data_IF_349911737888
#
_entry.id   IF_349911737888
#
_cell.length_a   1.000
_cell.length_b   1.000
_cell.length_c   1.000
_cell.angle_alpha   90.00
_cell.angle_beta   90.00
_cell.angle_gamma   90.00
#
_symmetry.space_group_name_H-M   'P 1'
#
loop_
_entity.id
_entity.type
_entity.pdbx_description
1 polymer ?
#
# COMPACT_ATOMS: atom_id res chain seq x y z
N UNK A 1 -5.25 -63.61 -54.33
CA UNK A 1 -4.82 -62.83 -55.28
C UNK A 1 -5.33 -61.56 -54.80
N UNK A 2 -4.27 -60.45 -54.91
CA UNK A 2 -4.82 -58.78 -55.36
C UNK A 2 -4.03 -58.12 -53.52
N UNK A 3 -2.81 -57.66 -54.19
CA UNK A 3 -2.56 -57.18 -53.00
C UNK A 3 -3.03 -55.44 -53.08
N UNK A 4 -3.32 -55.29 -51.86
CA UNK A 4 -3.85 -53.22 -52.07
C UNK A 4 -2.49 -52.82 -51.52
N UNK A 5 -1.84 -51.66 -52.45
CA UNK A 5 -1.27 -50.57 -51.57
C UNK A 5 -1.53 -49.89 -50.40
N UNK A 6 -0.68 -49.74 -49.16
CA UNK A 6 -0.92 -48.84 -48.08
C UNK A 6 -0.06 -47.55 -48.28
N UNK A 7 -1.07 -46.61 -49.24
CA UNK A 7 -0.27 -44.97 -49.78
C UNK A 7 -0.37 -44.38 -48.21
N UNK A 8 1.44 -44.04 -47.64
CA UNK A 8 1.49 -43.33 -46.77
C UNK A 8 1.04 -41.83 -46.56
N UNK A 9 0.55 -41.65 -45.67
CA UNK A 9 -0.49 -40.09 -45.58
C UNK A 9 0.31 -39.59 -45.13
N UNK A 10 1.00 -38.71 -45.25
CA UNK A 10 2.22 -37.26 -44.15
C UNK A 10 1.16 -36.58 -43.21
N UNK A 11 1.39 -37.32 -41.71
CA UNK A 11 0.58 -36.37 -40.73
C UNK A 11 0.88 -35.22 -41.09
N UNK A 12 0.12 -34.35 -41.39
CA UNK A 12 0.61 -32.77 -40.99
C UNK A 12 0.70 -32.05 -39.86
N UNK A 13 1.55 -31.72 -39.39
CA UNK A 13 2.03 -31.62 -37.55
C UNK A 13 0.71 -30.49 -37.20
N UNK A 14 -0.47 -30.57 -36.71
CA UNK A 14 -1.62 -29.73 -36.29
C UNK A 14 -1.04 -29.25 -34.62
N UNK A 15 -0.39 -27.68 -35.41
CA UNK A 15 0.09 -26.76 -33.68
C UNK A 15 -0.85 -26.58 -33.53
N UNK A 16 -1.55 -27.16 -32.42
CA UNK A 16 -2.82 -26.90 -31.49
C UNK A 16 -2.00 -25.43 -30.26
N UNK A 17 -2.02 -23.97 -31.64
CA UNK A 17 -1.97 -22.71 -30.68
C UNK A 17 -2.83 -22.64 -29.37
N UNK A 18 -1.81 -23.54 -28.41
CA UNK A 18 -2.12 -22.84 -27.06
C UNK A 18 -3.15 -21.75 -26.76
N UNK A 19 -4.47 -21.61 -26.75
CA UNK A 19 -4.95 -20.63 -26.12
C UNK A 19 -4.62 -20.23 -24.89
N UNK A 20 -3.45 -19.26 -24.48
CA UNK A 20 -2.99 -18.77 -23.48
C UNK A 20 -4.21 -18.12 -22.35
N UNK A 21 -4.64 -19.34 -21.86
CA UNK A 21 -5.76 -19.12 -21.02
C UNK A 21 -5.15 -18.50 -19.51
N UNK A 22 -4.96 -16.96 -19.81
CA UNK A 22 -4.34 -16.55 -18.11
C UNK A 22 -4.87 -17.08 -17.15
N UNK A 23 -4.38 -17.50 -16.23
CA UNK A 23 -4.14 -18.00 -14.91
C UNK A 23 -4.72 -16.71 -13.83
N UNK A 24 -5.84 -17.19 -12.93
CA UNK A 24 -6.13 -16.48 -12.22
C UNK A 24 -5.27 -16.94 -10.41
N UNK A 25 -4.97 -15.77 -9.66
CA UNK A 25 -4.65 -16.30 -8.82
C UNK A 25 -5.22 -15.31 -7.69
N UNK A 26 -5.66 -16.22 -6.55
CA UNK A 26 -6.58 -15.64 -5.63
C UNK A 26 -5.33 -14.95 -4.41
N UNK A 27 -4.90 -13.84 -3.90
CA UNK A 27 -4.76 -12.87 -3.29
C UNK A 27 -4.56 -13.33 -1.91
N UNK A 28 -3.80 -14.25 -0.92
CA UNK A 28 -3.69 -15.10 0.07
C UNK A 28 -3.04 -13.59 1.21
N UNK A 29 -3.13 -14.08 2.45
CA UNK A 29 -3.02 -12.90 3.31
C UNK A 29 -0.83 -12.79 2.93
N UNK A 30 -0.53 -11.41 3.33
CA UNK A 30 0.90 -11.28 2.91
C UNK A 30 1.30 -11.49 1.60
N UNK A 31 0.72 -12.23 0.41
CA UNK A 31 1.27 -11.57 -0.93
C UNK A 31 1.19 -10.67 -1.41
N UNK A 32 2.11 -9.96 -2.34
CA UNK A 32 2.44 -8.76 -3.02
C UNK A 32 2.50 -9.31 -4.19
N UNK A 33 2.36 -8.63 -4.87
CA UNK A 33 2.34 -8.70 -6.26
C UNK A 33 4.08 -8.78 -6.66
N UNK A 34 4.85 -8.30 -6.36
CA UNK A 34 6.30 -8.95 -5.98
C UNK A 34 6.04 -10.15 -6.45
N UNK A 35 6.19 -10.62 -5.04
CA UNK A 35 6.02 -12.14 -4.89
C UNK A 35 5.36 -13.18 -5.71
N UNK A 36 3.66 -12.45 -6.44
CA UNK A 36 2.88 -13.29 -7.01
C UNK A 36 3.87 -13.12 -8.66
N UNK A 37 4.54 -12.11 -8.63
CA UNK A 37 4.89 -11.98 -10.27
C UNK A 37 5.98 -12.79 -10.18
N UNK A 38 7.08 -13.11 -9.32
CA UNK A 38 8.05 -13.90 -8.94
C UNK A 38 7.51 -15.34 -8.93
N UNK A 39 6.48 -15.59 -8.42
CA UNK A 39 5.88 -16.93 -8.23
C UNK A 39 5.20 -17.35 -9.72
N UNK A 40 4.99 -16.47 -10.99
CA UNK A 40 4.40 -16.76 -12.25
C UNK A 40 5.04 -16.24 -13.27
N UNK A 41 6.57 -15.89 -13.02
CA UNK A 41 7.28 -15.47 -14.04
C UNK A 41 6.92 -14.38 -14.65
N UNK A 42 6.40 -13.46 -14.23
CA UNK A 42 5.23 -11.83 -14.84
C UNK A 42 5.66 -11.08 -13.75
N UNK A 43 6.21 -9.41 -14.59
CA UNK A 43 6.80 -8.17 -13.70
C UNK A 43 5.59 -7.58 -13.34
N UNK A 44 5.66 -6.79 -12.64
CA UNK A 44 4.61 -6.13 -11.43
C UNK A 44 3.92 -4.98 -12.54
N UNK A 45 4.50 -4.50 -13.48
CA UNK A 45 3.94 -3.07 -14.93
C UNK A 45 2.89 -4.30 -15.27
N UNK A 46 3.22 -5.43 -15.56
CA UNK A 46 2.36 -6.15 -16.40
C UNK A 46 1.14 -6.69 -15.73
N UNK A 47 1.12 -7.51 -14.43
CA UNK A 47 0.16 -7.78 -13.55
C UNK A 47 -1.02 -6.66 -13.03
N UNK A 48 -0.03 -5.29 -12.77
CA UNK A 48 -0.72 -3.67 -12.74
C UNK A 48 -1.77 -3.75 -14.11
N UNK A 49 -1.30 -3.71 -15.31
CA UNK A 49 -1.96 -3.10 -16.46
C UNK A 49 -3.21 -4.17 -16.61
N UNK A 50 -2.84 -5.95 -16.63
CA UNK A 50 -3.88 -6.47 -16.91
C UNK A 50 -4.80 -7.01 -15.49
N UNK A 51 -4.76 -5.85 -14.60
CA UNK A 51 -5.53 -6.10 -13.68
C UNK A 51 -6.00 -4.45 -13.60
N UNK A 52 -5.77 -3.68 -13.99
CA UNK A 52 -5.94 -2.44 -14.26
C UNK A 52 -5.86 -1.56 -12.65
N UNK A 53 -4.73 -1.74 -11.91
CA UNK A 53 -4.32 -1.94 -10.91
C UNK A 53 -4.34 -0.18 -10.84
N UNK A 54 -4.68 0.80 -10.06
CA UNK A 54 -3.99 2.19 -9.95
C UNK A 54 -3.00 2.24 -9.05
N UNK A 55 -2.38 1.50 -7.80
CA UNK A 55 -1.62 0.93 -7.05
C UNK A 55 -1.26 -0.30 -6.98
N UNK A 56 0.28 -0.45 -7.18
CA UNK A 56 0.83 -1.66 -6.96
C UNK A 56 0.96 -2.43 -5.76
N UNK A 57 0.58 -1.13 -4.68
CA UNK A 57 0.98 -1.60 -3.43
C UNK A 57 -0.19 -1.75 -2.29
N UNK A 58 -1.18 -2.01 -3.59
CA UNK A 58 -2.61 -1.94 -2.44
C UNK A 58 -3.09 -3.24 -3.14
N UNK A 59 -2.86 -4.22 -2.82
CA UNK A 59 -3.27 -5.51 -3.28
C UNK A 59 -4.45 -6.39 -1.66
N UNK A 60 -5.53 -6.12 -2.35
CA UNK A 60 -6.50 -7.70 -1.03
C UNK A 60 -6.39 -8.43 -1.04
N UNK A 61 -6.41 -8.73 0.24
CA UNK A 61 -6.72 -10.64 0.39
C UNK A 61 -7.95 -11.17 -0.36
N UNK A 62 -8.38 -12.08 -0.69
CA UNK A 62 -9.08 -12.72 -2.16
C UNK A 62 -9.26 -12.36 -3.02
N UNK A 63 -8.49 -10.70 -3.32
CA UNK A 63 -8.85 -10.35 -4.57
C UNK A 63 -8.32 -11.42 -5.86
N UNK A 64 -9.24 -11.55 -6.84
CA UNK A 64 -8.62 -12.46 -8.29
C UNK A 64 -7.77 -11.25 -9.49
N UNK A 65 -6.44 -12.21 -9.08
CA UNK A 65 -5.48 -11.51 -9.93
C UNK A 65 -5.24 -11.81 -11.39
N UNK A 66 -5.61 -11.83 -12.61
CA UNK A 66 -5.28 -12.16 -13.81
C UNK A 66 -3.92 -12.32 -13.96
N UNK A 67 -2.95 -12.98 -13.89
CA UNK A 67 -2.05 -13.62 -14.12
C UNK A 67 -1.55 -14.15 -16.06
N UNK A 68 -1.35 -12.92 -16.83
CA UNK A 68 -0.53 -13.04 -18.01
C UNK A 68 0.24 -14.23 -18.18
N UNK A 69 0.28 -14.72 -19.36
CA UNK A 69 1.47 -15.83 -19.83
C UNK A 69 2.20 -14.94 -19.84
N UNK A 70 3.78 -15.69 -19.37
CA UNK A 70 4.90 -15.04 -19.44
C UNK A 70 5.08 -14.64 -20.78
N UNK A 71 5.58 -13.27 -20.81
CA UNK A 71 6.04 -13.17 -22.22
C UNK A 71 7.23 -13.68 -22.46
N UNK A 72 7.25 -14.27 -23.87
CA UNK A 72 8.36 -15.13 -23.80
C UNK A 72 9.69 -14.35 -24.20
N UNK A 73 11.03 -14.69 -23.66
CA UNK A 73 11.73 -14.70 -23.12
C UNK A 73 12.87 -14.09 -24.41
N UNK A 74 13.04 -12.56 -24.19
CA UNK A 74 13.88 -11.76 -24.94
C UNK A 74 15.02 -12.62 -25.14
N UNK A 75 14.93 -12.71 -27.12
CA UNK A 75 16.61 -13.43 -27.19
C UNK A 75 17.54 -12.73 -26.34
N UNK A 76 18.75 -13.62 -26.78
CA UNK A 76 19.94 -12.29 -25.95
C UNK A 76 20.75 -11.44 -27.22
N UNK A 77 20.16 -10.07 -26.85
CA UNK A 77 20.26 -8.80 -27.32
C UNK A 77 22.12 -9.01 -27.65
N UNK A 78 22.54 -8.50 -28.65
CA UNK A 78 23.94 -8.58 -29.07
C UNK A 78 24.30 -7.21 -28.30
N UNK A 79 25.29 -6.93 -26.95
CA UNK A 79 25.76 -5.89 -26.22
C UNK A 79 26.04 -4.96 -27.55
N UNK A 80 25.36 -3.98 -27.43
CA UNK A 80 25.75 -2.22 -27.75
C UNK A 80 25.88 -1.84 -26.51
N UNK A 81 26.81 -0.79 -26.82
CA UNK A 81 27.86 0.37 -25.56
C UNK A 81 26.63 1.57 -25.37
N UNK A 82 26.77 1.23 -23.91
CA UNK A 82 25.48 2.45 -23.54
C UNK A 82 25.50 3.51 -23.58
N UNK A 83 24.63 3.80 -24.18
CA UNK A 83 24.22 5.29 -24.81
C UNK A 83 23.94 5.37 -23.26
N UNK A 84 23.97 6.84 -22.57
CA UNK A 84 23.99 7.46 -21.05
C UNK A 84 22.40 8.31 -22.14
N UNK A 85 21.61 8.06 -21.64
CA UNK A 85 20.33 9.04 -21.77
C UNK A 85 19.95 9.07 -20.55
N UNK A 86 20.27 10.61 -19.80
CA UNK A 86 19.49 10.62 -18.43
C UNK A 86 17.92 10.59 -18.68
N UNK A 87 17.40 9.54 -18.48
CA UNK A 87 15.96 9.75 -18.82
C UNK A 87 15.95 9.44 -17.20
N UNK A 88 15.59 11.01 -16.15
CA UNK A 88 15.08 11.20 -15.31
C UNK A 88 13.73 10.54 -14.60
N UNK A 89 13.68 9.28 -14.33
CA UNK A 89 12.28 9.03 -13.68
C UNK A 89 10.65 9.52 -13.36
N UNK A 90 10.03 9.76 -14.14
CA UNK A 90 9.03 10.83 -13.21
C UNK A 90 8.65 10.55 -11.66
N UNK A 91 9.51 11.01 -10.58
CA UNK A 91 8.69 10.71 -9.71
C UNK A 91 6.93 10.57 -9.10
N UNK A 92 6.95 9.18 -8.56
CA UNK A 92 5.32 9.36 -8.35
C UNK A 92 5.50 10.22 -6.95
N UNK A 93 4.61 10.92 -6.73
CA UNK A 93 4.84 12.00 -5.36
C UNK A 93 4.82 11.19 -4.50
N UNK A 94 5.37 10.42 -3.74
CA UNK A 94 5.28 9.83 -2.52
C UNK A 94 4.87 10.84 -1.16
N UNK A 95 4.10 10.63 -0.86
CA UNK A 95 3.89 11.74 0.60
C UNK A 95 4.75 12.21 1.65
N UNK A 96 6.04 11.65 1.91
CA UNK A 96 7.42 11.94 2.09
C UNK A 96 7.89 13.32 1.26
N UNK A 97 7.70 13.65 0.10
CA UNK A 97 8.08 14.69 -0.48
C UNK A 97 7.33 16.10 -0.84
N UNK A 98 6.63 15.78 -0.09
CA UNK A 98 5.34 17.72 -0.19
C UNK A 98 5.28 17.51 1.21
N UNK A 99 5.60 17.07 2.23
CA UNK A 99 5.76 17.30 3.80
C UNK A 99 6.68 18.37 4.01
N UNK A 100 7.33 18.93 2.95
CA UNK A 100 8.64 20.36 3.63
C UNK A 100 7.67 21.25 3.85
N UNK A 101 6.59 21.63 4.29
CA UNK A 101 6.07 23.37 4.20
C UNK A 101 5.25 23.06 5.07
N UNK A 102 4.72 21.81 5.75
CA UNK A 102 3.92 21.97 6.73
C UNK A 102 3.52 21.33 7.88
N UNK A 103 4.97 20.57 8.51
CA UNK A 103 4.72 20.14 9.51
C UNK A 103 5.13 21.36 10.66
N UNK A 104 4.26 21.39 11.69
CA UNK A 104 4.87 22.44 12.65
C UNK A 104 6.00 21.49 13.51
N UNK A 105 6.87 22.32 13.21
CA UNK A 105 7.94 21.84 13.52
C UNK A 105 7.99 22.24 15.03
N UNK A 106 7.84 21.22 16.26
CA UNK A 106 8.32 21.32 17.15
C UNK A 106 9.83 21.39 17.66
N UNK A 107 10.60 22.57 17.73
CA UNK A 107 11.66 22.19 17.90
C UNK A 107 12.41 21.10 18.36
N UNK A 108 13.46 20.15 17.79
CA UNK A 108 13.64 18.81 18.75
C UNK A 108 14.35 19.02 20.07
N UNK A 109 14.77 20.23 20.38
CA UNK A 109 15.03 20.43 21.54
C UNK A 109 13.99 20.35 22.95
N UNK A 110 12.66 20.76 22.37
CA UNK A 110 11.37 20.19 23.24
C UNK A 110 10.99 18.66 23.35
N UNK A 111 11.39 18.01 22.66
CA UNK A 111 11.24 16.28 22.52
C UNK A 111 12.22 15.92 23.70
N UNK A 112 13.50 16.61 24.02
CA UNK A 112 14.53 16.27 25.03
C UNK A 112 14.09 15.98 26.40
N UNK A 113 13.33 17.54 26.67
CA UNK A 113 13.15 17.68 27.70
C UNK A 113 11.93 17.44 28.57
N UNK A 114 11.01 16.43 28.59
CA UNK A 114 9.90 16.06 28.51
C UNK A 114 9.71 15.15 28.27
N UNK A 115 10.85 13.97 29.41
CA UNK A 115 10.60 12.42 30.04
C UNK A 115 9.71 12.85 31.23
N UNK A 116 8.81 14.09 31.63
CA UNK A 116 7.37 13.64 32.25
C UNK A 116 6.16 13.59 31.24
N UNK A 117 5.70 12.07 31.68
CA UNK A 117 4.73 11.60 30.44
C UNK A 117 3.62 12.95 30.53
N UNK A 118 3.61 13.55 30.29
CA UNK A 118 2.62 14.75 30.38
C UNK A 118 1.47 14.58 29.02
N UNK A 119 0.37 14.12 29.90
CA UNK A 119 -0.76 13.83 28.99
C UNK A 119 -1.21 15.15 28.06
N UNK A 120 -1.54 14.59 26.87
CA UNK A 120 -1.64 15.58 26.04
C UNK A 120 -3.21 15.77 25.67
N UNK A 121 -2.98 17.61 26.21
CA UNK A 121 -4.79 18.16 26.07
C UNK A 121 -5.47 17.93 24.85
N UNK A 122 -6.15 17.02 24.40
CA UNK A 122 -7.02 17.26 23.55
C UNK A 122 -8.07 17.90 23.50
N UNK A 123 -8.44 18.97 22.30
CA UNK A 123 -9.22 19.66 21.84
C UNK A 123 -10.34 19.69 21.94
N UNK A 124 -11.42 20.54 22.81
CA UNK A 124 -13.15 19.43 22.91
C UNK A 124 -13.86 19.17 21.88
N UNK A 125 -13.49 20.05 20.51
CA UNK A 125 -13.99 19.74 19.45
C UNK A 125 -13.40 18.36 18.73
N UNK A 126 -12.24 18.25 19.36
CA UNK A 126 -11.78 16.75 19.13
C UNK A 126 -11.88 15.55 19.59
N UNK A 127 -12.41 15.97 20.82
CA UNK A 127 -11.77 14.84 21.87
C UNK A 127 -13.15 13.66 21.50
N UNK A 128 -14.66 14.39 21.39
CA UNK A 128 -15.48 13.38 20.95
C UNK A 128 -15.22 12.43 19.48
N UNK A 129 -14.31 12.60 19.01
CA UNK A 129 -13.37 11.26 18.29
C UNK A 129 -12.83 10.21 18.84
N UNK A 130 -12.67 10.10 19.98
CA UNK A 130 -12.63 9.07 20.87
C UNK A 130 -13.11 7.61 20.78
N UNK A 131 -14.93 7.58 21.22
CA UNK A 131 -15.26 6.69 20.72
C UNK A 131 -15.11 6.01 19.32
N UNK A 132 -14.92 6.62 18.48
CA UNK A 132 -14.97 5.60 16.86
C UNK A 132 -13.50 5.32 16.94
N UNK A 133 -12.56 5.81 17.16
CA UNK A 133 -11.16 5.42 17.39
C UNK A 133 -11.40 4.05 18.37
N UNK A 134 -11.30 3.58 19.05
CA UNK A 134 -11.94 2.68 20.14
C UNK A 134 -12.90 1.69 19.72
N UNK A 135 -13.64 1.98 18.80
CA UNK A 135 -14.39 1.37 18.14
C UNK A 135 -13.99 0.33 17.31
N UNK A 136 -13.60 1.82 16.10
CA UNK A 136 -12.81 0.83 15.19
C UNK A 136 -11.66 0.41 15.04
N UNK A 137 -10.64 0.57 16.39
CA UNK A 137 -9.31 -0.22 16.40
C UNK A 137 -9.52 -1.73 16.73
N UNK A 138 -10.71 -1.33 17.79
CA UNK A 138 -11.30 -2.73 18.12
C UNK A 138 -11.56 -3.71 16.88
N UNK A 139 -12.49 -3.22 16.40
CA UNK A 139 -13.32 -4.27 14.86
C UNK A 139 -11.84 -4.39 14.35
N UNK A 140 -10.54 -3.45 13.96
CA UNK A 140 -9.79 -3.89 13.13
C UNK A 140 -8.68 -4.51 13.74
N UNK A 141 -8.91 -4.83 15.35
CA UNK A 141 -7.49 -5.82 16.10
C UNK A 141 -6.15 -5.08 16.13
N UNK A 142 -6.76 -3.57 16.37
CA UNK A 142 -5.22 -2.43 16.20
C UNK A 142 -5.22 -1.77 17.99
N UNK A 143 -4.25 -1.79 18.39
CA UNK A 143 -4.42 -0.79 19.79
C UNK A 143 -4.82 0.14 19.05
N UNK A 144 -5.65 1.16 20.49
CA UNK A 144 -6.57 2.24 20.02
C UNK A 144 -5.45 2.91 20.17
N UNK A 145 -4.43 3.16 21.19
CA UNK A 145 -3.49 4.35 21.25
C UNK A 145 -2.76 4.50 20.29
N UNK A 146 -2.36 3.31 19.31
CA UNK A 146 -1.46 3.75 18.25
C UNK A 146 -2.29 4.59 17.09
N UNK A 147 -3.39 4.02 16.77
CA UNK A 147 -4.38 4.37 15.72
C UNK A 147 -4.54 5.99 16.31
N UNK A 148 -5.09 6.55 17.27
CA UNK A 148 -4.97 7.72 18.10
C UNK A 148 -3.88 8.23 18.08
N UNK A 149 -2.34 7.62 18.66
CA UNK A 149 -0.85 8.53 17.71
C UNK A 149 -0.80 8.72 16.63
N UNK A 150 -1.31 7.84 15.89
CA UNK A 150 -1.02 7.90 14.34
C UNK A 150 -1.67 9.20 14.15
N UNK A 151 -3.30 9.11 14.53
CA UNK A 151 -4.13 9.96 13.73
C UNK A 151 -3.41 11.80 14.48
N UNK A 152 -3.16 11.77 15.19
CA UNK A 152 -2.44 12.92 16.30
C UNK A 152 -1.51 13.68 15.39
N UNK A 153 -0.22 12.35 15.05
CA UNK A 153 0.73 12.70 14.17
C UNK A 153 0.61 13.29 12.91
N UNK A 154 -0.92 12.68 11.93
CA UNK A 154 -1.10 13.16 10.77
C UNK A 154 -1.79 14.17 10.51
N UNK A 155 -2.56 14.80 11.60
CA UNK A 155 -3.78 15.75 11.78
C UNK A 155 -4.02 16.62 12.59
N UNK A 156 -3.28 16.29 13.93
CA UNK A 156 -3.43 16.14 15.26
C UNK A 156 -5.34 16.01 15.36
N UNK A 157 -5.94 15.30 14.73
CA UNK A 157 -7.30 14.94 14.80
C UNK A 157 -8.21 15.77 14.24
N UNK A 158 -7.72 16.96 13.34
CA UNK A 158 -8.11 17.71 12.74
C UNK A 158 -8.80 16.54 11.25
N UNK A 159 -10.27 17.46 11.51
CA UNK A 159 -11.55 16.44 10.61
C UNK A 159 -11.31 16.77 9.41
N UNK A 160 -11.46 18.14 8.92
CA UNK A 160 -11.24 19.01 7.54
C UNK A 160 -10.00 19.31 7.13
N UNK A 161 -8.86 18.80 7.63
CA UNK A 161 -7.24 19.04 7.23
C UNK A 161 -7.44 18.28 5.81
N UNK A 162 -6.54 19.05 4.61
CA UNK A 162 -6.47 18.55 3.26
C UNK A 162 -4.68 18.97 2.75
N UNK A 163 -4.21 17.80 2.89
CA UNK A 163 -2.66 18.70 2.56
C UNK A 163 -2.35 18.65 1.19
N UNK A 164 -1.49 19.32 1.10
CA UNK A 164 -1.15 19.48 -0.81
C UNK A 164 -1.28 18.65 -1.75
N UNK A 165 -0.38 17.35 -0.88
CA UNK A 165 -0.67 16.16 -1.55
C UNK A 165 -1.95 15.50 -1.94
N UNK A 166 -3.39 15.95 -1.56
CA UNK A 166 -4.53 15.62 -1.39
C UNK A 166 -4.81 14.68 -0.15
N UNK A 167 -4.08 14.00 0.66
CA UNK A 167 -4.68 13.16 1.73
C UNK A 167 -5.36 14.12 2.44
N UNK A 168 -6.37 13.61 3.15
CA UNK A 168 -7.97 13.84 3.57
C UNK A 168 -7.90 13.45 4.79
N UNK A 169 -8.02 14.53 5.95
CA UNK A 169 -9.31 13.70 7.23
C UNK A 169 -8.12 13.90 8.21
N UNK A 170 -9.16 13.32 9.30
CA UNK A 170 -8.22 13.08 10.84
C UNK A 170 -6.81 12.18 10.35
N UNK A 171 -6.97 10.88 9.61
CA UNK A 171 -6.42 10.16 9.70
C UNK A 171 -5.23 10.28 8.05
N UNK A 172 -5.65 11.16 7.55
CA UNK A 172 -4.83 12.00 5.97
C UNK A 172 -4.40 10.65 5.15
N UNK A 173 -5.46 10.60 4.50
CA UNK A 173 -5.64 9.13 3.53
C UNK A 173 -5.21 9.87 2.49
N UNK A 174 -5.13 9.32 1.66
CA UNK A 174 -4.53 9.78 -0.13
C UNK A 174 -5.84 9.00 -0.61
N UNK A 175 -6.39 9.77 -1.40
CA UNK A 175 -7.49 9.52 -2.31
C UNK A 175 -7.50 7.35 -2.99
N UNK A 176 -6.03 7.14 -3.49
CA UNK A 176 -5.85 5.87 -3.84
C UNK A 176 -6.26 4.68 -2.50
N UNK A 177 -5.65 4.92 -1.44
CA UNK A 177 -5.75 4.54 -0.23
C UNK A 177 -7.01 4.83 0.25
N UNK A 178 -8.07 5.44 -0.13
CA UNK A 178 -9.58 5.54 0.21
C UNK A 178 -10.39 4.44 -0.79
N UNK A 179 -10.12 4.28 -2.05
CA UNK A 179 -10.52 3.63 -3.13
C UNK A 179 -10.19 1.79 -2.58
N UNK A 180 -8.79 2.22 -2.03
CA UNK A 180 -8.44 0.37 -1.88
C UNK A 180 -9.39 0.13 -0.30
N UNK A 181 -9.37 0.97 0.45
CA UNK A 181 -9.77 0.29 2.04
C UNK A 181 -11.34 0.55 1.56
N UNK A 182 -11.89 0.98 0.92
CA UNK A 182 -13.54 1.15 0.78
C UNK A 182 -14.31 -0.55 0.19
N UNK A 183 -13.30 -0.26 -0.65
CA UNK A 183 -13.48 -1.39 -1.21
C UNK A 183 -13.37 -3.01 -1.37
N UNK A 184 -12.02 -2.87 -1.29
CA UNK A 184 -10.94 -4.30 -1.47
C UNK A 184 -11.05 -4.48 0.30
N UNK A 185 -10.63 -3.65 1.30
CA UNK A 185 -10.63 -4.24 2.69
C UNK A 185 -11.57 -4.20 3.28
N UNK A 186 -13.20 -3.14 3.03
CA UNK A 186 -14.18 -2.94 3.79
C UNK A 186 -15.37 -3.75 3.40
N UNK A 187 -15.11 -3.87 1.66
CA UNK A 187 -16.11 -4.42 0.65
C UNK A 187 -17.76 -3.39 0.44
N UNK A 188 -17.35 -2.32 0.37
CA UNK A 188 -18.29 -1.13 0.97
C UNK A 188 -18.24 -0.45 -0.77
N UNK A 189 -19.12 0.44 -0.82
CA UNK A 189 -19.19 1.86 -1.87
C UNK A 189 -17.74 2.45 -1.15
N UNK A 190 -17.48 3.60 -2.16
CA UNK A 190 -16.60 4.45 -1.57
C UNK A 190 -17.01 5.11 -0.56
N UNK A 191 -15.75 5.47 0.54
CA UNK A 191 -16.79 5.90 1.92
C UNK A 191 -15.91 7.29 1.50
N UNK A 192 -16.87 8.56 2.59
CA UNK A 192 -16.22 9.63 1.94
C UNK A 192 -15.40 10.29 3.11
N UNK A 193 -14.13 10.35 2.61
CA UNK A 193 -13.20 10.73 3.75
C UNK A 193 -12.77 11.90 4.24
N UNK A 194 -13.60 12.76 3.65
CA UNK A 194 -14.26 13.96 4.95
C UNK A 194 -14.92 13.42 5.67
N UNK A 195 -16.04 12.53 6.07
CA UNK A 195 -16.38 12.36 7.33
C UNK A 195 -15.33 11.78 8.35
N UNK A 196 -15.36 12.21 9.60
CA UNK A 196 -14.34 12.07 10.45
C UNK A 196 -14.61 10.61 11.07
N UNK A 197 -15.79 9.79 11.18
CA UNK A 197 -16.05 8.85 12.12
C UNK A 197 -15.67 7.44 10.32
N UNK A 198 -15.82 7.73 9.39
CA UNK A 198 -15.35 7.23 8.08
C UNK A 198 -14.31 7.12 7.63
N UNK A 199 -13.48 8.00 8.30
CA UNK A 199 -11.80 8.58 7.98
C UNK A 199 -11.41 7.38 8.91
N UNK A 200 -11.64 7.45 10.33
CA UNK A 200 -11.05 6.67 11.61
C UNK A 200 -11.64 5.56 10.95
N UNK A 201 -12.08 4.59 10.37
CA UNK A 201 -12.66 3.25 10.37
C UNK A 201 -11.87 3.12 9.19
N UNK A 202 -11.63 3.80 7.66
CA UNK A 202 -10.59 3.71 6.99
C UNK A 202 -9.71 3.41 7.15
N UNK A 203 -8.86 4.64 8.23
CA UNK A 203 -7.24 4.76 8.35
C UNK A 203 -7.17 3.33 9.41
N UNK A 204 -8.02 2.86 10.98
CA UNK A 204 -7.54 2.19 11.13
C UNK A 204 -7.23 0.43 10.41
N UNK A 205 -8.79 0.67 9.44
CA UNK A 205 -8.78 -0.69 8.60
C UNK A 205 -7.14 -0.64 8.13
N UNK A 206 -6.73 0.38 7.16
CA UNK A 206 -5.25 0.74 6.81
C UNK A 206 -4.26 0.25 7.26
N UNK A 207 -4.24 0.59 8.52
CA UNK A 207 -3.15 0.18 9.56
C UNK A 207 -3.03 -0.92 9.96
N UNK A 208 -4.43 -1.66 9.93
CA UNK A 208 -4.46 -3.46 10.45
C UNK A 208 -3.66 -4.41 9.28
N UNK A 209 -4.23 -3.34 7.89
CA UNK A 209 -3.44 -4.40 6.80
C UNK A 209 -1.74 -3.76 6.59
N UNK A 210 -1.50 -3.00 7.11
CA UNK A 210 -0.13 -3.04 7.21
C UNK A 210 0.74 -3.29 7.71
N UNK A 211 0.33 -3.74 9.38
CA UNK A 211 0.48 -4.53 10.22
C UNK A 211 0.82 -6.07 9.72
N UNK A 212 -0.19 -6.73 9.24
CA UNK A 212 -0.67 -8.05 8.61
C UNK A 212 0.57 -7.96 7.40
N UNK A 213 0.81 -7.05 6.89
CA UNK A 213 1.64 -7.34 5.72
C UNK A 213 3.36 -7.04 6.13
N UNK A 214 3.23 -6.80 7.26
CA UNK A 214 4.81 -6.69 8.13
C UNK A 214 4.89 -7.63 9.52
N UNK A 215 3.94 -9.43 9.47
CA UNK A 215 3.99 -9.72 10.53
C UNK A 215 4.14 -9.27 11.65
N UNK A 216 2.96 -8.23 12.19
CA UNK A 216 3.08 -7.24 13.41
C UNK A 216 3.84 -6.52 13.52
N UNK A 217 4.76 -5.81 12.89
CA UNK A 217 6.17 -4.95 13.45
C UNK A 217 5.19 -3.74 12.92
N UNK A 218 5.28 -2.58 14.50
CA UNK A 218 4.82 -1.45 14.12
C UNK A 218 5.40 -0.62 13.83
N UNK A 219 6.53 -0.59 13.98
CA UNK A 219 8.03 0.41 13.34
C UNK A 219 7.65 0.24 11.56
N UNK A 220 7.83 -0.67 11.08
CA UNK A 220 7.66 -0.89 9.63
C UNK A 220 5.76 -1.06 8.54
N UNK A 221 5.11 -1.29 9.70
CA UNK A 221 3.57 -0.89 9.50
C UNK A 221 3.25 0.53 9.85
N UNK A 222 4.34 1.69 10.84
CA UNK A 222 4.10 3.09 10.65
C UNK A 222 4.71 3.47 9.43
N UNK A 223 6.17 2.72 9.31
CA UNK A 223 6.59 3.49 7.79
C UNK A 223 6.12 3.25 6.73
N UNK A 224 5.70 2.35 6.48
CA UNK A 224 4.64 1.74 5.24
C UNK A 224 3.76 2.91 4.70
N UNK A 225 2.74 3.46 6.08
CA UNK A 225 1.58 4.14 6.37
C UNK A 225 2.02 5.54 5.65
N UNK A 226 3.19 5.92 6.03
CA UNK A 226 3.80 7.45 5.84
C UNK A 226 4.57 7.28 4.46
N UNK A 227 5.43 6.50 4.01
CA UNK A 227 6.14 6.44 2.90
C UNK A 227 5.74 5.53 1.98
N UNK A 228 4.64 4.53 2.54
CA UNK A 228 4.17 3.52 0.79
C UNK A 228 4.80 2.48 1.63
N UNK A 229 4.18 1.16 1.13
CA UNK A 229 4.46 -0.09 1.28
C UNK A 229 5.91 -0.67 0.96
N UNK A 230 5.71 -0.44 -0.40
CA UNK A 230 6.71 -1.06 -1.60
C UNK A 230 7.98 -0.13 -1.09
N UNK A 231 7.94 0.96 -0.98
CA UNK A 231 9.14 1.81 -0.97
C UNK A 231 9.72 1.42 0.45
N UNK A 232 9.25 1.09 1.26
CA UNK A 232 10.07 0.62 2.85
C UNK A 232 10.02 -1.20 2.32
N UNK A 233 9.33 -1.11 1.36
CA UNK A 233 9.41 -3.04 0.76
C UNK A 233 11.27 -3.09 0.48
N UNK A 234 11.31 -2.47 -0.31
CA UNK A 234 12.42 -2.49 -1.46
C UNK A 234 13.98 -1.60 -0.77
N UNK A 235 13.69 -0.26 -0.08
CA UNK A 235 14.63 0.84 0.41
C UNK A 235 14.78 0.47 1.55
N UNK A 236 13.66 0.15 2.67
CA UNK A 236 13.87 0.02 4.00
C UNK A 236 12.67 1.60 4.45
N UNK A 237 12.93 2.32 5.79
CA UNK A 237 12.34 3.43 5.94
C UNK A 237 13.63 4.32 5.83
N UNK A 238 13.47 5.82 5.25
CA UNK A 238 14.11 6.79 4.93
C UNK A 238 14.29 7.55 6.14
N UNK A 239 15.29 8.40 6.46
CA UNK A 239 15.79 8.94 7.58
C UNK A 239 14.47 9.65 8.33
N UNK A 240 13.51 10.54 7.38
CA UNK A 240 12.08 11.41 8.08
C UNK A 240 11.19 10.20 8.01
N UNK A 241 11.24 9.07 7.31
CA UNK A 241 10.06 7.63 7.79
C UNK A 241 10.54 7.39 9.35
N UNK A 242 11.72 7.32 9.18
CA UNK A 242 12.52 6.93 10.96
C UNK A 242 11.99 8.17 12.06
N UNK A 243 11.91 9.35 11.83
CA UNK A 243 11.58 10.38 12.59
C UNK A 243 10.19 10.49 12.53
N UNK A 244 9.05 9.63 12.01
CA UNK A 244 7.65 10.21 11.98
C UNK A 244 7.58 8.75 12.79
N UNK A 245 7.89 7.23 12.18
CA UNK A 245 7.36 6.53 13.71
C UNK A 245 8.37 6.87 14.72
N UNK A 246 9.25 7.30 15.33
CA UNK A 246 9.68 7.74 16.75
C UNK A 246 8.56 8.26 17.33
N UNK A 247 7.74 9.92 16.26
CA UNK A 247 7.04 10.77 16.99
C UNK A 247 6.27 9.84 17.39
N UNK A 248 5.31 8.82 16.43
CA UNK A 248 4.06 8.15 16.37
C UNK A 248 4.39 7.35 18.66
N UNK A 249 5.19 6.72 17.97
CA UNK A 249 5.77 6.14 19.41
C UNK A 249 5.69 6.78 20.54
N UNK A 250 6.23 7.84 20.87
CA UNK A 250 6.54 8.78 21.67
C UNK A 250 5.04 9.49 22.33
N UNK A 251 3.96 9.31 21.08
CA UNK A 251 2.51 9.95 21.18
C UNK A 251 1.94 9.01 22.10
N UNK A 252 1.49 7.63 22.09
CA UNK A 252 1.05 6.75 22.41
C UNK A 252 0.95 6.69 24.05
N UNK A 253 -0.23 6.35 24.75
CA UNK A 253 -0.75 6.37 25.96
C UNK A 253 -0.69 7.74 26.56
N UNK A 254 -0.08 9.31 25.82
CA UNK A 254 -0.30 10.40 26.12
C UNK A 254 -1.73 11.28 25.47
N UNK A 255 -2.80 10.26 24.75
CA UNK A 255 -3.86 11.08 24.30
C UNK A 255 -5.07 10.60 25.15
#
# INVERSE_FOLDING_TARGET
>A
MWRKMVTLGTLAGLVVGGSAAGRIHTVRRGDTLEAIGRRYGVDVPTLVAANGLRNPDLVAEGAALKIPAPAPAPAPAVRRPPVVVSARPAAVPTKAGALRETVVRMPPAQLAASRTSSRIVVPADRAGLRPAFTQFSRLAGVPSDLAMALAWQESGWQRNKVSSTRAVGVMQLMPDTVDFVSTSLLGTARLDPRDPVANIRMGTRFLRYLLDSHGGSVDRALASYYQGLRSVRERGPLDETQRFVANVKALRGRL
#
